data_IF_470830938651
#
_entry.id   IF_470830938651
#
_cell.length_a   1.000
_cell.length_b   1.000
_cell.length_c   1.000
_cell.angle_alpha   90.00
_cell.angle_beta   90.00
_cell.angle_gamma   90.00
#
_symmetry.space_group_name_H-M   'P 1'
#
loop_
_entity.id
_entity.type
_entity.pdbx_description
1 polymer ?
#
# COMPACT_ATOMS: atom_id res chain seq x y z
N UNK A 1 -13.34 -2.62 54.76
CA UNK A 1 -14.54 -2.90 53.89
C UNK A 1 -14.41 -2.21 52.75
N UNK A 2 -13.00 -1.91 52.27
CA UNK A 2 -13.03 -1.18 51.18
C UNK A 2 -12.14 -2.29 49.94
N UNK A 3 -11.93 -3.48 50.03
CA UNK A 3 -11.16 -4.39 48.81
C UNK A 3 -12.36 -4.25 48.09
N UNK A 4 -13.43 -4.79 48.20
CA UNK A 4 -14.43 -5.14 47.40
C UNK A 4 -14.50 -4.15 45.93
N UNK A 5 -14.15 -2.93 46.13
CA UNK A 5 -14.56 -1.56 44.93
C UNK A 5 -13.49 -1.84 43.72
N UNK A 6 -12.70 -2.16 43.38
CA UNK A 6 -10.88 -2.19 42.72
C UNK A 6 -11.22 -3.26 41.85
N UNK A 7 -12.20 -4.71 42.35
CA UNK A 7 -12.54 -5.33 41.30
C UNK A 7 -13.31 -5.52 40.09
N UNK A 8 -14.42 -4.56 39.96
CA UNK A 8 -15.42 -4.46 38.88
C UNK A 8 -14.76 -3.55 37.93
N UNK A 9 -13.87 -2.54 38.34
CA UNK A 9 -13.50 -1.89 37.14
C UNK A 9 -12.44 -2.70 36.14
N UNK A 10 -11.77 -3.70 36.23
CA UNK A 10 -11.41 -4.15 35.92
C UNK A 10 -11.57 -5.43 34.93
N UNK A 11 -12.46 -5.83 35.23
CA UNK A 11 -13.72 -6.73 34.70
C UNK A 11 -14.23 -6.06 33.63
N UNK A 12 -14.78 -4.81 33.87
CA UNK A 12 -15.26 -3.80 32.41
C UNK A 12 -14.16 -3.83 31.54
N UNK A 13 -13.31 -2.90 31.87
CA UNK A 13 -11.97 -2.98 30.91
C UNK A 13 -11.85 -4.04 29.94
N UNK A 14 -11.73 -5.84 30.74
CA UNK A 14 -11.90 -6.65 29.93
C UNK A 14 -12.72 -6.48 28.81
N UNK A 15 -14.07 -6.65 29.55
CA UNK A 15 -15.35 -6.77 28.66
C UNK A 15 -15.29 -6.32 27.45
N UNK A 16 -15.07 -4.70 27.86
CA UNK A 16 -14.85 -3.76 26.56
C UNK A 16 -14.05 -4.06 25.23
N UNK A 17 -12.53 -4.49 25.98
CA UNK A 17 -11.76 -5.39 24.90
C UNK A 17 -12.11 -6.57 23.75
N UNK A 18 -12.64 -7.28 24.66
CA UNK A 18 -13.14 -8.10 24.00
C UNK A 18 -14.30 -8.07 23.21
N UNK A 19 -15.11 -7.11 23.44
CA UNK A 19 -15.96 -6.84 22.47
C UNK A 19 -15.74 -5.89 21.53
N UNK A 20 -14.35 -5.33 21.40
CA UNK A 20 -14.16 -4.49 20.13
C UNK A 20 -13.72 -5.51 19.54
N UNK A 21 -12.41 -6.33 20.07
CA UNK A 21 -11.65 -7.62 19.23
C UNK A 21 -12.70 -8.32 18.11
N UNK A 22 -13.97 -8.84 19.00
CA UNK A 22 -15.14 -9.35 18.28
C UNK A 22 -15.62 -8.25 17.31
N UNK A 23 -16.07 -7.55 17.68
CA UNK A 23 -16.29 -6.36 16.22
C UNK A 23 -15.29 -6.23 15.01
N UNK A 24 -13.86 -5.96 15.85
CA UNK A 24 -13.12 -5.95 14.54
C UNK A 24 -13.21 -7.38 13.32
N UNK A 25 -13.03 -8.10 14.88
CA UNK A 25 -13.08 -9.59 13.82
C UNK A 25 -14.36 -9.85 12.88
N UNK A 26 -15.44 -9.57 12.84
CA UNK A 26 -16.13 -9.70 12.30
C UNK A 26 -16.39 -8.78 11.11
N UNK A 27 -15.49 -7.82 11.32
CA UNK A 27 -16.07 -6.54 10.42
C UNK A 27 -15.06 -6.92 9.11
N UNK A 28 -13.70 -7.45 9.37
CA UNK A 28 -12.69 -8.32 8.40
C UNK A 28 -13.63 -9.69 7.61
N UNK A 29 -14.13 -10.17 8.41
CA UNK A 29 -15.16 -11.46 7.71
C UNK A 29 -16.01 -10.49 6.84
N UNK A 30 -16.80 -9.86 7.16
CA UNK A 30 -17.44 -9.05 6.07
C UNK A 30 -16.88 -8.65 4.95
N UNK A 31 -15.68 -7.68 5.35
CA UNK A 31 -14.74 -7.86 3.86
C UNK A 31 -14.68 -8.62 2.85
N UNK A 32 -14.40 -9.87 3.48
CA UNK A 32 -13.68 -11.22 3.05
C UNK A 32 -15.05 -11.52 2.20
N UNK A 33 -16.04 -11.57 3.14
CA UNK A 33 -17.54 -11.72 2.38
C UNK A 33 -17.98 -11.84 1.15
N UNK A 34 -17.41 -10.45 0.89
CA UNK A 34 -17.93 -9.50 -0.41
C UNK A 34 -18.34 -10.41 -1.63
N UNK A 35 -19.37 -10.70 -2.22
CA UNK A 35 -20.33 -11.56 -3.00
C UNK A 35 -20.11 -13.02 -2.60
N UNK A 36 -20.46 -13.14 -1.62
CA UNK A 36 -21.03 -14.82 -1.36
C UNK A 36 -22.02 -15.07 0.15
N UNK A 37 -23.17 -15.02 -0.50
CA UNK A 37 -24.64 -15.12 0.35
C UNK A 37 -24.29 -15.75 1.65
N UNK A 38 -23.54 -16.83 1.58
CA UNK A 38 -24.04 -17.71 2.75
C UNK A 38 -22.60 -17.07 4.08
N UNK A 39 -21.76 -16.65 3.58
CA UNK A 39 -20.56 -15.89 4.46
C UNK A 39 -21.80 -14.70 4.69
N UNK A 40 -21.92 -13.81 4.46
CA UNK A 40 -22.60 -12.52 4.58
C UNK A 40 -23.86 -12.96 5.55
N UNK A 41 -24.51 -14.08 4.96
CA UNK A 41 -25.64 -14.16 5.95
C UNK A 41 -25.54 -15.05 7.08
N UNK A 42 -24.21 -15.69 7.47
CA UNK A 42 -23.33 -15.74 9.08
C UNK A 42 -23.13 -14.52 9.53
N UNK A 43 -22.52 -13.72 8.74
CA UNK A 43 -21.79 -12.11 9.54
C UNK A 43 -23.38 -11.61 10.19
N UNK A 44 -24.46 -11.61 9.48
CA UNK A 44 -25.68 -10.79 9.85
C UNK A 44 -25.34 -11.42 11.15
N UNK A 45 -25.88 -12.92 11.35
CA UNK A 45 -26.23 -13.63 13.01
C UNK A 45 -25.36 -13.10 13.85
N UNK A 46 -24.01 -13.43 13.24
CA UNK A 46 -22.66 -13.05 14.16
C UNK A 46 -22.92 -11.16 14.69
N UNK A 47 -23.16 -10.43 14.30
CA UNK A 47 -23.64 -8.68 14.77
C UNK A 47 -24.89 -8.88 15.14
N UNK A 48 -25.46 -9.83 15.18
CA UNK A 48 -27.10 -9.37 15.96
C UNK A 48 -26.48 -10.32 17.31
N UNK A 49 -25.95 -11.19 17.38
CA UNK A 49 -25.64 -12.04 18.64
C UNK A 49 -24.34 -10.95 19.48
N UNK A 50 -23.61 -10.69 18.80
CA UNK A 50 -22.58 -8.80 19.19
C UNK A 50 -23.34 -8.07 19.77
N UNK A 51 -24.87 -7.71 19.31
CA UNK A 51 -25.36 -6.71 19.28
C UNK A 51 -24.48 -5.32 18.26
N UNK A 52 -23.79 -5.65 17.41
CA UNK A 52 -23.11 -4.93 16.92
C UNK A 52 -23.91 -4.03 15.26
N UNK A 53 -24.62 -2.89 16.00
CA UNK A 53 -25.54 -2.37 14.67
C UNK A 53 -24.88 -1.83 13.80
N UNK A 54 -23.63 -1.21 13.36
CA UNK A 54 -23.14 -0.76 12.37
C UNK A 54 -23.08 -1.46 11.54
N UNK A 55 -22.10 -2.88 12.18
CA UNK A 55 -21.65 -3.60 11.17
C UNK A 55 -22.85 -4.34 10.52
N UNK A 56 -24.07 -4.57 11.32
CA UNK A 56 -25.60 -5.26 10.87
C UNK A 56 -26.02 -4.84 9.85
N UNK A 57 -26.38 -3.34 10.17
CA UNK A 57 -26.37 -2.22 8.86
C UNK A 57 -25.75 -2.42 7.59
N UNK A 58 -24.22 -2.23 8.05
CA UNK A 58 -23.08 -2.43 6.52
C UNK A 58 -23.70 -4.47 5.93
N UNK A 59 -23.48 -5.71 6.73
CA UNK A 59 -23.96 -6.34 6.16
C UNK A 59 -24.93 -6.94 5.38
N UNK A 60 -26.20 -6.16 5.90
CA UNK A 60 -27.75 -6.25 4.98
C UNK A 60 -27.81 -4.95 4.33
N UNK A 61 -26.93 -4.15 4.23
CA UNK A 61 -27.07 -3.35 2.85
C UNK A 61 -25.94 -4.18 1.90
N UNK A 62 -25.34 -4.19 1.89
CA UNK A 62 -24.35 -5.36 0.74
C UNK A 62 -24.96 -6.75 0.64
N UNK A 63 -25.99 -7.24 1.45
CA UNK A 63 -26.74 -8.66 1.49
C UNK A 63 -28.05 -8.23 -0.14
N UNK A 64 -28.53 -7.08 0.57
CA UNK A 64 -29.40 -6.18 -0.22
C UNK A 64 -28.92 -6.13 -1.64
N UNK A 65 -27.69 -5.50 -2.09
CA UNK A 65 -27.21 -5.04 -3.31
C UNK A 65 -26.74 -6.74 -4.20
N UNK A 66 -26.57 -7.63 -3.43
CA UNK A 66 -26.15 -8.33 -4.15
C UNK A 66 -27.37 -9.43 -4.18
N UNK A 67 -28.02 -9.34 -3.73
CA UNK A 67 -29.67 -10.25 -4.26
C UNK A 67 -30.17 -9.01 -5.47
N UNK A 68 -30.12 -8.02 -5.27
CA UNK A 68 -30.62 -6.80 -6.30
C UNK A 68 -29.62 -7.18 -7.29
N UNK A 69 -28.49 -7.36 -7.73
CA UNK A 69 -27.30 -7.54 -9.05
C UNK A 69 -27.79 -9.33 -9.11
N UNK A 70 -28.08 -10.42 -8.87
CA UNK A 70 -28.29 -11.39 -8.94
C UNK A 70 -29.92 -11.39 -9.65
N UNK A 71 -30.63 -11.01 -9.49
CA UNK A 71 -31.87 -10.74 -9.88
C UNK A 71 -32.08 -9.50 -11.33
N UNK A 72 -31.23 -9.01 -11.35
CA UNK A 72 -30.34 -8.17 -12.79
C UNK A 72 -29.85 -9.05 -13.80
N UNK A 73 -28.60 -9.90 -13.29
CA UNK A 73 -28.68 -10.79 -13.75
C UNK A 73 -29.12 -11.96 -14.36
N UNK A 74 -30.50 -12.13 -13.91
CA UNK A 74 -31.01 -13.50 -14.16
C UNK A 74 -32.06 -12.71 -15.19
N UNK A 75 -32.83 -12.00 -15.20
CA UNK A 75 -33.51 -10.46 -15.99
C UNK A 75 -32.72 -10.64 -17.38
N UNK A 76 -31.64 -10.26 -17.14
CA UNK A 76 -30.26 -10.29 -18.38
C UNK A 76 -30.54 -11.55 -19.28
N UNK A 77 -30.27 -12.49 -18.46
CA UNK A 77 -30.13 -13.87 -18.97
C UNK A 77 -31.34 -14.33 -19.77
N UNK A 78 -32.30 -14.19 -19.60
CA UNK A 78 -34.11 -14.10 -20.07
C UNK A 78 -34.15 -13.36 -21.49
N UNK A 79 -33.53 -12.01 -21.14
CA UNK A 79 -33.71 -10.89 -22.03
C UNK A 79 -32.63 -11.49 -23.36
N UNK A 80 -31.43 -12.02 -22.75
CA UNK A 80 -30.69 -12.23 -24.02
C UNK A 80 -31.12 -14.15 -24.82
N UNK A 81 -31.60 -14.78 -23.80
CA UNK A 81 -31.78 -16.23 -24.59
C UNK A 81 -33.18 -15.62 -25.73
N UNK A 82 -33.97 -14.96 -25.60
CA UNK A 82 -35.26 -14.58 -26.50
C UNK A 82 -34.99 -13.57 -27.29
N UNK A 83 -33.56 -12.86 -26.65
CA UNK A 83 -32.93 -12.18 -28.46
C UNK A 83 -32.21 -12.93 -29.24
N UNK A 84 -31.45 -14.30 -28.14
CA UNK A 84 -30.88 -15.36 -29.72
C UNK A 84 -31.79 -16.04 -29.99
N UNK A 85 -32.46 -16.39 -29.82
CA UNK A 85 -34.59 -16.97 -30.72
C UNK A 85 -34.62 -15.80 -31.42
N UNK A 86 -34.39 -14.28 -32.04
CA UNK A 86 -35.11 -13.74 -32.74
C UNK A 86 -33.87 -13.18 -33.73
N UNK A 87 -32.31 -13.83 -33.23
CA UNK A 87 -31.43 -13.72 -34.33
C UNK A 87 -31.63 -14.78 -35.71
N UNK A 88 -31.68 -15.78 -34.70
CA UNK A 88 -32.09 -17.25 -35.13
C UNK A 88 -32.70 -16.78 -37.00
N UNK A 89 -33.99 -15.83 -36.24
CA UNK A 89 -34.73 -15.09 -37.24
C UNK A 89 -34.29 -14.12 -38.24
N UNK A 90 -33.60 -13.73 -38.28
CA UNK A 90 -32.98 -12.24 -38.61
C UNK A 90 -32.23 -12.76 -39.77
N UNK A 91 -31.36 -13.76 -39.33
CA UNK A 91 -29.79 -13.91 -40.21
C UNK A 91 -30.55 -14.80 -41.38
N UNK A 92 -31.45 -15.06 -42.36
CA UNK A 92 -32.24 -15.11 -43.50
C UNK A 92 -32.16 -13.86 -44.52
N UNK A 93 -32.01 -13.03 -44.07
CA UNK A 93 -33.04 -11.66 -44.65
C UNK A 93 -31.66 -10.63 -44.99
N UNK A 94 -30.47 -10.49 -44.57
CA UNK A 94 -29.70 -9.33 -44.59
C UNK A 94 -28.15 -10.04 -45.70
N UNK A 95 -28.45 -9.82 -46.96
CA UNK A 95 -26.99 -10.09 -47.51
C UNK A 95 -27.11 -8.80 -48.76
N UNK A 96 -26.57 -7.89 -48.32
CA UNK A 96 -25.83 -6.91 -49.77
C UNK A 96 -25.98 -5.27 -49.29
N UNK A 97 -24.60 -4.88 -48.53
CA UNK A 97 -24.78 -3.77 -48.88
C UNK A 97 -22.98 -3.53 -48.52
N UNK A 98 -22.46 -2.79 -49.92
CA UNK A 98 -20.91 -2.81 -50.16
C UNK A 98 -20.65 -1.01 -49.00
N UNK A 99 -19.71 -0.94 -48.55
CA UNK A 99 -19.64 0.52 -48.20
C UNK A 99 -18.14 0.82 -48.56
N UNK A 100 -17.92 2.21 -49.53
CA UNK A 100 -16.58 2.46 -49.88
C UNK A 100 -15.74 3.34 -49.36
N UNK A 101 -14.45 2.92 -49.29
CA UNK A 101 -13.29 3.37 -48.47
C UNK A 101 -13.19 4.78 -49.14
N UNK A 102 -12.71 5.40 -47.94
CA UNK A 102 -12.38 7.29 -48.31
C UNK A 102 -10.93 7.20 -47.62
N UNK A 103 -10.30 7.94 -48.29
CA UNK A 103 -8.62 7.93 -48.16
C UNK A 103 -8.56 9.53 -48.04
N UNK A 104 -8.11 10.24 -47.43
CA UNK A 104 -7.30 11.75 -46.40
C UNK A 104 -6.15 11.76 -46.92
N UNK A 105 -5.84 12.82 -47.69
CA UNK A 105 -4.19 13.14 -47.88
C UNK A 105 -3.50 14.00 -46.69
N UNK A 106 -2.12 13.88 -47.46
CA UNK A 106 -1.12 14.47 -45.99
C UNK A 106 -0.40 15.61 -46.32
N UNK A 107 -1.18 16.31 -46.59
CA UNK A 107 -0.34 17.64 -47.21
C UNK A 107 -0.36 19.57 -46.54
N UNK A 108 -0.87 19.07 -45.31
CA UNK A 108 -1.23 20.76 -44.38
C UNK A 108 -0.54 21.01 -43.59
N UNK A 109 0.89 20.67 -43.01
CA UNK A 109 1.76 20.27 -41.43
C UNK A 109 2.95 21.05 -41.56
N UNK A 110 3.18 21.45 -42.77
CA UNK A 110 4.91 21.80 -42.95
C UNK A 110 5.12 23.64 -43.36
N UNK A 111 3.94 24.15 -42.76
CA UNK A 111 4.28 25.44 -43.01
C UNK A 111 4.20 26.47 -41.75
N UNK A 112 4.34 26.03 -40.71
CA UNK A 112 4.00 26.61 -39.34
C UNK A 112 5.35 26.74 -38.29
N UNK A 113 6.71 26.75 -39.14
CA UNK A 113 8.02 26.94 -38.30
C UNK A 113 9.00 27.83 -38.00
N UNK A 114 8.80 28.76 -38.71
CA UNK A 114 10.09 30.10 -38.91
C UNK A 114 9.76 31.30 -38.37
N UNK A 115 9.22 31.56 -37.57
CA UNK A 115 9.28 32.56 -36.16
C UNK A 115 9.19 32.50 -34.71
N UNK A 116 9.84 33.00 -34.39
CA UNK A 116 10.79 33.46 -33.12
C UNK A 116 12.09 33.13 -32.48
N UNK A 117 13.23 34.74 -33.11
CA UNK A 117 14.34 34.37 -32.56
C UNK A 117 14.31 36.07 -32.33
N UNK A 118 14.24 36.64 -30.81
CA UNK A 118 14.88 38.06 -30.66
C UNK A 118 14.48 38.55 -29.61
N UNK A 119 15.06 38.86 -28.37
CA UNK A 119 14.51 39.64 -27.34
C UNK A 119 14.32 38.31 -26.08
N UNK A 120 15.27 38.54 -24.54
CA UNK A 120 15.77 39.25 -23.86
C UNK A 120 16.75 39.26 -23.19
N UNK A 121 17.76 39.58 -22.58
CA UNK A 121 18.29 39.76 -21.64
C UNK A 121 17.86 40.28 -20.59
N UNK A 122 17.54 40.10 -18.91
CA UNK A 122 18.38 40.93 -18.06
C UNK A 122 17.49 40.53 -16.73
N UNK A 123 18.07 39.30 -15.75
CA UNK A 123 17.74 39.54 -14.33
C UNK A 123 18.71 38.55 -13.66
N UNK A 124 20.04 38.79 -13.56
CA UNK A 124 20.51 37.56 -12.84
C UNK A 124 20.80 38.05 -11.28
N UNK A 125 19.56 37.59 -10.86
CA UNK A 125 19.53 37.75 -9.17
C UNK A 125 20.55 36.56 -8.85
N UNK A 126 21.34 37.27 -7.68
CA UNK A 126 22.23 35.82 -6.96
C UNK A 126 21.57 34.70 -6.53
N UNK A 127 21.88 33.75 -7.34
CA UNK A 127 21.28 32.81 -7.56
C UNK A 127 21.93 31.67 -6.27
N UNK A 128 21.60 31.10 -5.45
CA UNK A 128 21.79 30.32 -4.01
C UNK A 128 21.90 28.78 -5.38
N UNK A 129 23.19 29.13 -4.89
CA UNK A 129 23.84 27.73 -5.71
C UNK A 129 23.03 26.03 -5.33
N UNK A 130 22.47 25.81 -6.12
CA UNK A 130 21.87 24.14 -6.16
C UNK A 130 22.82 23.46 -5.83
N UNK A 131 23.08 22.01 -4.61
CA UNK A 131 23.87 21.15 -4.27
C UNK A 131 22.99 19.72 -5.33
N UNK A 132 24.15 18.80 -5.07
CA UNK A 132 23.29 17.06 -4.93
C UNK A 132 22.69 16.89 -3.61
N UNK A 133 21.58 16.45 -3.91
CA UNK A 133 20.02 15.96 -2.78
C UNK A 133 18.90 17.48 -2.93
N UNK A 134 19.68 18.30 -4.04
CA UNK A 134 18.48 19.67 -3.60
C UNK A 134 17.53 19.37 -4.34
N UNK A 135 16.16 19.54 -4.08
CA UNK A 135 14.78 19.43 -4.72
C UNK A 135 14.29 20.72 -5.27
N UNK A 136 13.97 20.44 -6.34
CA UNK A 136 14.22 21.66 -7.22
C UNK A 136 12.45 21.68 -8.11
N UNK A 137 12.15 22.84 -8.18
CA UNK A 137 11.10 22.85 -9.58
C UNK A 137 11.32 23.10 -10.82
N UNK A 138 11.19 22.37 -11.90
CA UNK A 138 11.23 22.57 -13.00
C UNK A 138 10.59 23.65 -13.55
N UNK A 139 10.95 24.49 -14.33
CA UNK A 139 10.64 26.12 -14.69
C UNK A 139 10.52 26.34 -16.25
N UNK A 140 10.62 26.86 -17.11
CA UNK A 140 10.91 27.87 -18.31
C UNK A 140 11.79 26.92 -18.97
N UNK A 141 11.45 25.11 -19.51
CA UNK A 141 11.45 24.73 -20.22
C UNK A 141 10.91 24.56 -21.62
N UNK A 142 11.54 25.66 -22.80
CA UNK A 142 10.82 25.54 -23.76
C UNK A 142 10.52 24.40 -24.51
N UNK A 143 11.72 23.30 -24.68
CA UNK A 143 11.90 22.05 -25.84
C UNK A 143 10.42 21.55 -25.20
N UNK A 144 10.48 21.14 -24.12
CA UNK A 144 9.92 20.11 -23.04
C UNK A 144 8.52 21.38 -22.24
N UNK A 145 7.81 21.27 -22.89
CA UNK A 145 6.99 22.25 -22.01
C UNK A 145 6.39 21.35 -21.26
N UNK A 146 6.08 20.35 -21.31
CA UNK A 146 5.34 19.25 -19.62
C UNK A 146 6.38 18.83 -18.82
N UNK A 147 7.21 19.02 -18.57
CA UNK A 147 8.29 19.37 -17.83
C UNK A 147 8.36 20.09 -16.91
N UNK A 148 7.26 21.69 -17.41
CA UNK A 148 7.69 22.49 -16.16
C UNK A 148 6.25 22.34 -15.38
N UNK A 149 6.76 22.96 -14.01
CA UNK A 149 5.85 22.43 -13.17
C UNK A 149 5.92 20.80 -12.31
N UNK A 150 6.73 20.16 -12.57
CA UNK A 150 7.35 18.94 -12.59
C UNK A 150 8.41 19.25 -11.09
N UNK A 151 8.29 18.25 -10.29
CA UNK A 151 9.42 18.62 -8.54
C UNK A 151 10.50 16.85 -9.28
N UNK A 152 11.50 17.12 -8.73
CA UNK A 152 12.37 16.31 -8.53
C UNK A 152 13.64 16.60 -7.91
N UNK A 153 14.60 15.78 -7.65
CA UNK A 153 15.73 15.75 -6.60
C UNK A 153 17.25 15.84 -8.01
N UNK A 154 18.35 17.19 -7.19
CA UNK A 154 19.55 16.71 -8.13
C UNK A 154 20.24 15.47 -7.99
N UNK A 155 20.45 14.54 -8.66
CA UNK A 155 21.43 13.39 -8.51
C UNK A 155 23.22 14.16 -8.47
N UNK A 156 23.10 14.41 -9.86
CA UNK A 156 24.58 15.11 -9.74
C UNK A 156 24.76 16.27 -10.97
N UNK A 157 26.03 17.32 -10.79
CA UNK A 157 26.21 17.92 -11.42
C UNK A 157 27.48 17.49 -13.19
N UNK A 158 26.74 16.98 -14.22
CA UNK A 158 27.73 17.08 -14.86
C UNK A 158 28.86 18.12 -15.94
N UNK A 159 29.66 17.40 -16.90
CA UNK A 159 30.38 18.40 -17.61
C UNK A 159 29.64 19.48 -18.34
N UNK A 160 28.27 19.44 -18.53
CA UNK A 160 28.27 19.91 -19.57
C UNK A 160 27.55 21.01 -19.01
N UNK A 161 27.69 21.78 -17.98
CA UNK A 161 26.62 22.71 -17.34
C UNK A 161 25.04 22.47 -17.27
N UNK A 162 24.79 20.95 -16.70
CA UNK A 162 23.76 20.31 -16.83
C UNK A 162 23.67 19.59 -15.69
N UNK A 163 22.81 19.55 -14.97
CA UNK A 163 22.30 18.54 -13.43
C UNK A 163 21.25 17.52 -14.21
N UNK A 164 21.84 16.21 -13.70
CA UNK A 164 21.18 15.32 -13.66
C UNK A 164 20.02 15.07 -12.73
N UNK A 165 18.90 15.22 -12.82
CA UNK A 165 17.39 15.30 -12.46
C UNK A 165 16.53 14.23 -12.90
N UNK A 166 16.48 13.75 -10.77
CA UNK A 166 15.12 12.37 -11.32
C UNK A 166 13.80 13.46 -11.22
N UNK A 167 12.94 13.27 -11.79
CA UNK A 167 11.52 14.01 -11.89
C UNK A 167 10.73 12.96 -10.86
N UNK A 168 9.96 13.34 -10.49
CA UNK A 168 8.77 12.38 -9.62
C UNK A 168 7.58 12.48 -10.98
N UNK A 169 7.23 10.71 -11.05
CA UNK A 169 6.73 9.96 -12.01
C UNK A 169 7.38 9.76 -13.39
N UNK A 170 8.43 10.18 -13.28
CA UNK A 170 9.05 9.93 -14.88
C UNK A 170 10.47 8.77 -14.36
N UNK A 171 10.06 7.41 -14.69
CA UNK A 171 11.33 6.69 -14.87
C UNK A 171 12.66 6.88 -15.05
N UNK A 172 12.65 8.23 -16.15
CA UNK A 172 14.10 8.47 -16.61
C UNK A 172 14.50 9.51 -16.14
N UNK A 173 16.12 9.94 -15.62
CA UNK A 173 16.79 10.84 -15.24
C UNK A 173 16.64 12.19 -16.65
N UNK A 174 16.58 13.30 -16.22
CA UNK A 174 16.56 14.38 -17.21
C UNK A 174 17.81 15.33 -17.00
N UNK A 175 18.55 15.78 -17.67
CA UNK A 175 19.20 16.84 -18.02
C UNK A 175 19.02 18.11 -18.04
N UNK A 176 19.30 18.83 -17.22
CA UNK A 176 18.55 20.16 -17.38
C UNK A 176 19.61 21.15 -16.95
N UNK A 177 19.18 22.49 -17.35
CA UNK A 177 20.13 23.69 -16.47
C UNK A 177 19.67 24.10 -15.58
N UNK A 178 20.54 24.74 -14.69
CA UNK A 178 20.04 25.27 -13.51
C UNK A 178 19.20 26.62 -13.88
N UNK A 179 19.04 27.19 -14.38
CA UNK A 179 18.17 28.35 -15.11
C UNK A 179 16.59 27.82 -15.19
N UNK A 180 16.13 26.64 -15.42
CA UNK A 180 15.27 25.96 -15.31
C UNK A 180 14.80 25.42 -14.13
N UNK A 181 15.24 25.23 -13.11
CA UNK A 181 15.06 25.19 -11.52
C UNK A 181 14.79 26.27 -10.95
N UNK A 182 14.43 26.06 -9.99
CA UNK A 182 14.14 26.70 -8.50
C UNK A 182 14.42 25.52 -7.72
N UNK A 183 14.65 25.91 -6.24
CA UNK A 183 15.18 25.60 -4.94
C UNK A 183 13.51 25.56 -4.89
N UNK A 184 13.03 24.35 -4.20
CA UNK A 184 12.21 24.09 -3.64
C UNK A 184 12.48 24.49 -1.95
N UNK A 185 12.80 25.46 -1.53
CA UNK A 185 12.89 25.28 0.26
C UNK A 185 12.24 24.67 0.53
N UNK A 186 12.81 24.16 1.28
CA UNK A 186 12.41 22.49 2.14
C UNK A 186 11.32 23.15 2.88
N UNK A 187 10.05 22.61 3.24
CA UNK A 187 9.11 22.81 3.89
C UNK A 187 9.31 21.32 4.26
N UNK A 188 9.38 21.28 5.70
CA UNK A 188 9.21 20.13 6.40
C UNK A 188 8.58 18.98 5.68
N UNK A 189 7.56 19.10 5.00
CA UNK A 189 6.54 18.08 4.53
C UNK A 189 7.20 17.20 3.31
N UNK A 190 8.48 17.90 2.78
CA UNK A 190 9.01 17.20 1.62
C UNK A 190 10.22 16.37 1.84
N UNK A 191 11.28 16.94 2.57
CA UNK A 191 12.18 15.46 3.44
C UNK A 191 11.63 14.36 3.45
N UNK A 192 10.32 14.13 3.96
CA UNK A 192 9.62 13.20 4.21
C UNK A 192 9.59 11.74 3.35
N UNK A 193 9.14 12.28 1.85
CA UNK A 193 9.67 11.42 0.10
C UNK A 193 10.82 11.23 0.17
N UNK A 194 11.81 11.62 0.63
CA UNK A 194 13.23 11.33 0.04
C UNK A 194 13.68 10.42 1.23
N UNK A 195 13.41 10.40 2.73
CA UNK A 195 13.50 9.52 3.42
C UNK A 195 13.19 8.23 3.20
N UNK A 196 11.77 8.33 2.43
CA UNK A 196 10.82 7.17 2.35
C UNK A 196 11.46 6.02 1.11
N UNK A 197 12.24 6.79 0.18
CA UNK A 197 13.15 6.60 -1.23
C UNK A 197 14.15 6.20 -0.03
N UNK A 198 15.07 6.34 0.27
CA UNK A 198 16.55 5.88 1.05
C UNK A 198 16.10 5.08 2.01
N UNK A 199 14.59 4.82 2.62
CA UNK A 199 14.31 3.82 3.58
C UNK A 199 13.93 2.57 3.29
N UNK A 200 13.96 2.64 1.66
CA UNK A 200 13.09 1.71 0.50
C UNK A 200 14.00 1.05 0.85
N UNK A 201 13.74 -0.79 0.78
CA UNK A 201 14.77 -1.54 0.66
C UNK A 201 14.24 -2.28 -0.94
N UNK A 202 15.49 -2.61 -1.19
CA UNK A 202 15.60 -2.95 -2.31
C UNK A 202 15.71 -4.62 -2.18
N UNK A 203 14.87 -5.01 -3.41
CA UNK A 203 14.75 -6.62 -3.76
C UNK A 203 14.93 -6.95 -4.80
N UNK A 204 15.83 -8.18 -5.06
CA UNK A 204 15.84 -8.89 -6.34
C UNK A 204 14.47 -9.79 -6.37
N UNK A 205 14.47 -9.81 -7.67
CA UNK A 205 13.42 -10.96 -8.37
C UNK A 205 13.87 -12.12 -8.86
N UNK A 206 13.38 -13.40 -8.03
CA UNK A 206 14.32 -14.24 -8.14
C UNK A 206 13.41 -15.24 -9.23
N UNK A 207 12.47 -15.13 -10.19
CA UNK A 207 11.39 -16.14 -10.58
C UNK A 207 11.68 -15.21 -12.19
N UNK A 208 11.33 -16.09 -12.59
CA UNK A 208 11.29 -15.78 -14.11
C UNK A 208 10.27 -14.23 -14.74
N UNK A 209 9.41 -14.21 -14.06
CA UNK A 209 7.93 -13.41 -14.30
C UNK A 209 7.44 -13.00 -12.50
N UNK A 210 7.44 -11.95 -11.91
CA UNK A 210 6.57 -11.67 -10.64
C UNK A 210 6.08 -10.98 -10.88
N UNK A 211 4.15 -11.02 -10.84
CA UNK A 211 3.02 -10.13 -10.68
C UNK A 211 3.22 -9.19 -9.83
N UNK A 212 2.81 -8.32 -10.11
CA UNK A 212 2.54 -6.84 -9.14
C UNK A 212 1.08 -6.66 -8.96
N UNK A 213 0.57 -6.67 -8.02
CA UNK A 213 -1.18 -6.64 -7.90
C UNK A 213 -1.57 -5.56 -7.74
N UNK A 214 -2.63 -4.78 -7.59
CA UNK A 214 -3.56 -3.78 -6.92
C UNK A 214 -3.26 -3.71 -5.51
N UNK A 215 -3.75 -4.62 -4.34
CA UNK A 215 -4.26 -5.08 -3.51
C UNK A 215 -3.08 -6.12 -3.44
N UNK A 216 -2.93 -6.06 -1.35
CA UNK A 216 -1.91 -7.66 -0.99
C UNK A 216 -2.82 -8.84 -1.26
N UNK A 217 -3.24 -9.19 -2.28
CA UNK A 217 -4.30 -10.42 -2.79
C UNK A 217 -3.63 -10.84 -3.92
N UNK A 218 -3.88 -12.37 -4.04
CA UNK A 218 -3.48 -13.06 -5.47
C UNK A 218 -4.68 -13.18 -6.14
N UNK A 219 -6.08 -13.23 -5.28
CA UNK A 219 -7.12 -12.52 -6.47
C UNK A 219 -7.12 -11.02 -6.75
N UNK A 220 -6.35 -10.28 -6.60
CA UNK A 220 -6.31 -9.15 -7.22
C UNK A 220 -5.75 -9.03 -8.30
N UNK A 221 -6.47 -7.93 -9.51
CA UNK A 221 -6.17 -8.08 -10.46
C UNK A 221 -4.45 -7.14 -10.60
N UNK A 222 -4.09 -7.75 -11.55
CA UNK A 222 -2.56 -7.78 -12.15
C UNK A 222 -2.44 -6.48 -12.85
N UNK A 223 -1.28 -5.49 -12.49
CA UNK A 223 -0.98 -4.40 -13.18
C UNK A 223 0.42 -4.43 -13.96
N UNK A 224 1.00 -5.56 -13.57
CA UNK A 224 1.79 -5.58 -14.78
C UNK A 224 2.75 -6.92 -13.94
N UNK A 225 3.92 -7.17 -14.63
CA UNK A 225 5.01 -8.11 -14.61
C UNK A 225 6.66 -7.79 -13.93
N UNK A 226 7.42 -7.71 -13.28
CA UNK A 226 8.63 -7.98 -12.84
C UNK A 226 9.61 -9.04 -13.66
N UNK A 227 10.70 -8.92 -14.15
CA UNK A 227 11.63 -10.00 -14.21
C UNK A 227 12.71 -10.21 -13.62
N UNK A 228 13.03 -11.67 -13.86
CA UNK A 228 14.09 -11.69 -13.05
C UNK A 228 15.31 -11.43 -13.35
N UNK A 229 15.64 -11.14 -11.86
CA UNK A 229 17.16 -10.01 -11.90
C UNK A 229 16.82 -8.65 -11.74
N UNK A 230 15.45 -8.20 -11.82
CA UNK A 230 15.42 -6.54 -11.70
C UNK A 230 15.33 -6.42 -10.50
N UNK A 231 15.59 -5.29 -9.80
CA UNK A 231 15.89 -4.56 -9.08
C UNK A 231 14.49 -4.05 -8.36
N UNK A 232 13.97 -4.17 -7.22
CA UNK A 232 12.54 -3.53 -7.33
C UNK A 232 12.74 -2.72 -5.82
N UNK A 233 12.49 -1.82 -5.60
CA UNK A 233 12.23 -0.70 -4.43
C UNK A 233 10.85 -0.97 -3.61
N UNK A 234 11.05 -1.64 -2.13
CA UNK A 234 9.55 -1.53 -1.56
C UNK A 234 9.76 -0.69 -0.25
N UNK A 235 8.38 -0.19 0.38
CA UNK A 235 8.11 1.09 0.91
C UNK A 235 7.84 0.36 2.32
N UNK A 236 6.90 -0.40 2.56
CA UNK A 236 5.88 -1.45 3.15
C UNK A 236 5.78 -2.85 3.14
N UNK A 237 5.64 -3.91 3.80
CA UNK A 237 5.24 -4.93 3.64
C UNK A 237 4.36 -5.64 4.92
N UNK A 238 3.27 -6.03 4.15
CA UNK A 238 2.10 -7.07 5.55
C UNK A 238 2.69 -8.26 5.78
N UNK A 239 2.17 -8.56 6.97
CA UNK A 239 2.46 -9.57 7.83
C UNK A 239 2.38 -10.75 7.06
N UNK A 240 1.32 -11.07 6.63
CA UNK A 240 1.67 -12.09 5.21
C UNK A 240 2.44 -12.44 4.16
N UNK A 241 3.27 -11.49 4.27
CA UNK A 241 4.65 -11.00 3.23
C UNK A 241 4.32 -10.79 2.17
N UNK A 242 2.87 -9.88 1.37
CA UNK A 242 2.97 -9.05 0.35
C UNK A 242 4.32 -8.07 0.88
N UNK A 243 5.00 -7.14 -0.59
CA UNK A 243 5.70 -6.14 -0.34
C UNK A 243 5.35 -5.10 -1.29
N UNK A 244 4.75 -3.86 -0.63
CA UNK A 244 4.23 -2.67 -1.76
C UNK A 244 5.60 -2.37 -2.46
N UNK A 245 5.41 -2.21 -3.85
CA UNK A 245 6.13 -2.08 -4.90
C UNK A 245 6.18 -0.52 -5.47
N UNK A 246 7.29 -0.11 -5.84
CA UNK A 246 6.74 0.96 -6.98
C UNK A 246 7.18 0.89 -8.56
N UNK A 247 5.97 0.50 -9.30
CA UNK A 247 6.08 0.01 -10.44
C UNK A 247 5.84 0.60 -11.50
N UNK A 248 6.26 1.68 -12.32
CA UNK A 248 5.69 2.84 -13.51
C UNK A 248 5.10 3.55 -13.04
N UNK A 249 5.74 4.35 -11.99
CA UNK A 249 5.25 5.35 -11.45
C UNK A 249 4.22 5.27 -10.60
N UNK A 250 3.22 3.52 -10.13
CA UNK A 250 2.61 3.82 -9.55
C UNK A 250 2.85 2.75 -8.31
N UNK A 251 1.96 2.39 -7.16
CA UNK A 251 2.50 1.49 -6.28
C UNK A 251 1.59 0.30 -7.17
N UNK A 252 2.03 -1.05 -6.57
CA UNK A 252 1.13 -1.94 -6.42
C UNK A 252 2.00 -3.22 -5.08
N UNK A 253 1.21 -4.13 -5.45
CA UNK A 253 2.24 -5.23 -4.08
C UNK A 253 2.44 -6.44 -4.74
N UNK A 254 3.24 -6.81 -4.28
CA UNK A 254 4.36 -8.28 -4.56
C UNK A 254 4.58 -8.99 -3.50
N UNK A 255 4.16 -10.60 -3.75
CA UNK A 255 4.69 -11.54 -3.04
C UNK A 255 5.98 -11.70 -2.81
N UNK A 256 6.62 -11.93 -1.21
CA UNK A 256 8.12 -12.41 -1.17
C UNK A 256 8.45 -13.46 -1.22
N UNK A 257 7.39 -14.66 -0.94
CA UNK A 257 7.28 -15.81 -1.00
C UNK A 257 5.80 -17.02 -1.43
N UNK A 258 6.04 -17.86 -2.42
CA UNK A 258 5.05 -18.21 -2.52
C UNK A 258 5.17 -19.69 -2.07
N UNK A 259 4.29 -21.09 -2.25
CA UNK A 259 4.25 -22.15 -2.20
C UNK A 259 5.22 -22.70 -3.16
N UNK A 260 5.89 -22.33 -4.04
CA UNK A 260 7.00 -22.69 -4.78
C UNK A 260 8.24 -22.28 -3.99
N UNK A 261 8.48 -21.52 -3.00
CA UNK A 261 10.08 -20.81 -2.60
C UNK A 261 9.50 -19.17 -3.03
N UNK A 262 11.05 -18.76 -2.90
CA UNK A 262 11.02 -17.43 -2.54
C UNK A 262 10.95 -16.59 -3.82
N UNK A 263 10.36 -15.53 -3.90
CA UNK A 263 9.82 -14.74 -4.94
C UNK A 263 10.83 -13.55 -4.95
N UNK A 264 10.96 -12.97 -3.98
CA UNK A 264 11.99 -11.58 -3.66
C UNK A 264 12.97 -11.87 -2.92
N UNK A 265 13.79 -11.74 -3.35
CA UNK A 265 15.34 -11.49 -2.55
C UNK A 265 15.65 -10.45 -1.88
N UNK A 266 16.08 -10.01 -0.19
CA UNK A 266 16.46 -8.96 -0.09
C UNK A 266 17.65 -8.83 -0.23
N UNK A 267 17.95 -7.23 -1.09
CA UNK A 267 19.19 -7.25 -1.20
C UNK A 267 19.92 -6.04 0.08
N UNK A 268 20.89 -6.44 0.70
CA UNK A 268 21.46 -6.24 1.63
C UNK A 268 21.19 -6.47 3.11
N UNK A 269 21.57 -5.69 4.38
CA UNK A 269 20.84 -6.13 5.67
C UNK A 269 19.77 -5.95 6.35
N UNK A 270 19.18 -7.28 6.60
CA UNK A 270 17.89 -7.43 7.10
C UNK A 270 17.52 -6.36 8.01
N UNK A 271 16.63 -5.59 7.30
CA UNK A 271 15.73 -4.71 8.14
C UNK A 271 15.61 -4.95 9.95
N UNK A 272 15.28 -3.82 10.76
CA UNK A 272 15.15 -3.91 11.97
C UNK A 272 13.97 -3.53 11.90
N UNK A 273 12.76 -5.08 11.65
CA UNK A 273 11.47 -4.53 11.54
C UNK A 273 10.84 -4.92 13.04
N UNK A 274 9.55 -4.17 13.40
CA UNK A 274 9.26 -4.27 14.30
C UNK A 274 8.96 -6.13 14.91
N UNK A 275 8.42 -7.02 13.59
CA UNK A 275 8.34 -8.36 13.48
C UNK A 275 8.92 -8.68 12.77
N UNK A 276 10.11 -9.83 13.05
CA UNK A 276 11.13 -10.21 11.61
C UNK A 276 10.16 -11.49 11.36
N UNK A 277 9.15 -12.39 12.01
CA UNK A 277 8.32 -13.50 11.13
C UNK A 277 7.10 -12.87 10.10
N UNK A 278 7.49 -13.32 8.47
CA UNK A 278 5.70 -13.23 8.55
C UNK A 278 5.17 -14.33 8.97
N UNK A 279 4.25 -14.02 9.25
CA UNK A 279 3.15 -14.75 9.70
C UNK A 279 2.52 -15.52 8.22
N UNK A 280 2.32 -16.88 8.46
CA UNK A 280 1.72 -17.82 7.41
C UNK A 280 0.32 -17.35 7.43
N UNK A 281 -0.22 -16.56 8.25
CA UNK A 281 -1.92 -16.64 7.68
C UNK A 281 -2.16 -15.22 7.66
N UNK A 282 -3.05 -14.53 6.54
CA UNK A 282 -3.14 -13.52 6.74
C UNK A 282 -4.37 -12.73 7.57
N UNK A 283 -4.32 -11.59 7.72
CA UNK A 283 -4.92 -10.48 8.50
C UNK A 283 -3.72 -9.78 9.75
N UNK A 284 -4.96 -9.01 10.71
CA UNK A 284 -3.95 -8.18 11.07
C UNK A 284 -3.11 -8.80 12.50
N UNK A 285 -2.39 -8.29 13.08
CA UNK A 285 -1.10 -8.62 13.77
C UNK A 285 -1.40 -8.09 15.35
N UNK A 286 -1.71 -8.85 16.18
CA UNK A 286 -1.75 -8.22 18.16
C UNK A 286 -0.08 -7.66 18.37
N UNK A 287 -0.74 -6.86 19.02
CA UNK A 287 1.00 -5.96 19.87
C UNK A 287 0.33 -5.64 20.72
N UNK A 288 1.20 -5.76 21.92
CA UNK A 288 1.38 -4.78 23.43
C UNK A 288 2.21 -3.40 23.12
N UNK A 289 1.42 -2.87 23.80
CA UNK A 289 2.11 -1.25 23.88
C UNK A 289 2.53 -1.17 24.98
N UNK A 290 4.02 -0.87 24.80
CA UNK A 290 4.79 -0.63 26.31
C UNK A 290 4.85 0.21 26.85
N UNK A 291 4.93 1.40 25.96
CA UNK A 291 4.57 2.87 26.47
C UNK A 291 4.04 3.66 25.43
N UNK A 292 3.41 4.81 26.13
CA UNK A 292 2.68 5.32 25.78
C UNK A 292 3.29 6.26 23.62
N UNK A 293 1.86 5.79 22.75
CA UNK A 293 2.65 6.20 22.14
C UNK A 293 1.25 7.13 21.08
N UNK A 294 2.24 7.58 20.00
CA UNK A 294 0.95 8.38 19.25
C UNK A 294 0.72 7.99 17.87
N UNK A 295 -0.69 7.82 17.48
CA UNK A 295 -1.33 7.65 16.37
C UNK A 295 -0.72 8.68 15.38
N UNK A 296 -0.56 8.24 14.00
CA UNK A 296 -0.02 9.59 13.39
C UNK A 296 -1.14 9.26 11.82
N UNK A 297 -0.99 10.31 11.38
CA UNK A 297 -2.25 10.06 9.44
C UNK A 297 -1.10 9.48 8.44
N UNK A 298 0.51 9.60 8.88
CA UNK A 298 1.44 8.89 8.04
C UNK A 298 2.37 8.47 8.70
N UNK A 299 3.10 7.81 8.34
CA UNK A 299 4.67 6.94 8.58
C UNK A 299 5.82 7.83 8.91
N UNK A 300 5.13 8.93 9.26
CA UNK A 300 6.39 9.68 9.72
C UNK A 300 5.87 10.58 11.02
N UNK A 301 7.39 11.09 12.25
CA UNK A 301 7.21 12.02 13.61
C UNK A 301 6.48 13.19 13.42
N UNK A 302 6.38 13.66 11.98
CA UNK A 302 5.89 14.85 11.80
C UNK A 302 4.60 15.10 11.41
N UNK A 303 4.04 14.03 10.99
CA UNK A 303 2.47 13.88 10.50
C UNK A 303 1.68 14.06 11.35
N UNK A 304 0.63 14.17 11.38
CA UNK A 304 0.02 15.40 12.33
C UNK A 304 -1.03 14.03 13.65
N UNK A 305 -0.75 14.27 14.53
CA UNK A 305 -1.40 13.12 15.64
C UNK A 305 -3.09 13.10 15.30
N UNK A 306 -3.32 11.40 15.08
CA UNK A 306 -5.12 11.24 15.14
C UNK A 306 -5.20 10.99 16.45
N UNK A 307 -4.51 9.93 17.21
CA UNK A 307 -4.71 9.47 18.39
C UNK A 307 -3.59 8.75 19.37
N UNK A 308 -3.96 8.58 20.19
CA UNK A 308 -3.03 8.17 20.84
C UNK A 308 -3.34 6.82 21.97
N UNK A 309 -1.87 5.75 22.35
CA UNK A 309 -2.35 4.45 23.15
C UNK A 309 -1.77 4.70 24.54
N UNK A 310 -2.37 3.95 25.23
CA UNK A 310 -1.31 3.78 26.74
C UNK A 310 -0.72 2.75 26.80
N UNK A 311 0.40 2.45 27.39
CA UNK A 311 0.86 1.11 28.22
C UNK A 311 0.01 0.15 28.47
N UNK A 312 0.25 -0.79 27.96
CA UNK A 312 -0.36 -2.66 28.22
C UNK A 312 -1.38 -2.51 27.26
N UNK A 313 -1.59 -1.67 26.43
CA UNK A 313 -3.22 -1.90 25.63
C UNK A 313 -2.50 -2.89 24.51
N UNK A 314 -3.67 -3.01 23.79
CA UNK A 314 -3.18 -4.19 22.91
C UNK A 314 -3.88 -3.67 21.57
N UNK A 315 -3.17 -3.47 20.69
CA UNK A 315 -3.37 -2.62 19.07
C UNK A 315 -3.22 -3.78 18.38
N UNK A 316 -3.94 -3.54 16.73
CA UNK A 316 -3.83 -4.42 15.57
C UNK A 316 -3.06 -3.35 14.56
N UNK A 317 -2.00 -4.20 13.91
CA UNK A 317 -1.38 -3.80 12.94
C UNK A 317 -1.38 -4.59 11.81
N UNK A 318 -2.28 -4.19 10.47
CA UNK A 318 -1.94 -4.86 8.82
C UNK A 318 -0.84 -4.54 8.08
N UNK A 319 0.07 -3.78 8.60
CA UNK A 319 1.36 -4.11 8.06
C UNK A 319 2.41 -3.25 8.75
N UNK A 320 3.56 -2.89 8.00
CA UNK A 320 4.93 -2.77 8.59
C UNK A 320 5.39 -1.96 7.40
N UNK A 321 6.11 -1.02 7.74
CA UNK A 321 7.50 -0.49 6.88
C UNK A 321 8.96 -0.88 7.47
N UNK A 322 9.93 -0.51 6.53
CA UNK A 322 11.00 -1.00 6.96
C UNK A 322 11.66 0.20 7.66
N UNK A 323 11.12 1.07 7.76
CA UNK A 323 11.53 2.48 8.85
C UNK A 323 10.90 2.10 10.25
N UNK A 324 10.10 1.01 10.95
CA UNK A 324 9.61 0.85 12.01
C UNK A 324 8.33 1.24 12.27
N UNK A 325 7.43 1.84 11.55
CA UNK A 325 5.98 1.88 11.91
C UNK A 325 4.96 0.88 11.10
N UNK A 326 4.10 0.65 11.94
CA UNK A 326 3.26 -0.22 12.01
C UNK A 326 1.82 0.63 11.42
N UNK A 327 1.10 0.32 10.61
CA UNK A 327 0.15 0.48 10.25
C UNK A 327 -1.46 -0.44 10.73
N UNK A 328 -2.11 0.49 11.57
CA UNK A 328 -3.08 -0.21 12.19
C UNK A 328 -4.31 -0.37 11.57
N UNK A 329 -4.95 -1.21 11.83
CA UNK A 329 -5.98 -2.09 10.87
C UNK A 329 -7.45 -1.12 11.35
N UNK A 330 -7.70 0.05 12.26
CA UNK A 330 -8.44 1.20 12.26
C UNK A 330 -8.26 2.23 11.83
N UNK A 331 -6.64 2.16 11.23
CA UNK A 331 -5.80 3.52 10.06
C UNK A 331 -4.92 4.17 11.24
N UNK A 332 -4.35 4.87 10.36
CA UNK A 332 -3.32 5.50 11.47
C UNK A 332 -1.91 4.63 11.36
N UNK A 333 -0.65 5.27 11.69
CA UNK A 333 0.26 5.24 11.97
C UNK A 333 1.15 5.13 13.13
N UNK A 334 1.52 4.47 13.61
CA UNK A 334 1.97 4.30 15.39
C UNK A 334 4.01 3.30 14.38
N UNK A 335 5.07 4.30 15.39
CA UNK A 335 6.61 4.00 15.78
C UNK A 335 6.61 3.06 16.43
N UNK A 336 6.85 2.04 15.95
CA UNK A 336 7.13 0.88 16.72
C UNK A 336 8.51 0.51 17.57
N UNK A 337 9.12 0.77 16.64
CA UNK A 337 10.68 1.08 16.79
C UNK A 337 11.53 1.64 16.26
N UNK A 338 12.19 2.66 17.31
CA UNK A 338 12.69 4.06 16.49
C UNK A 338 13.89 3.37 16.27
N UNK A 339 14.73 4.79 15.81
CA UNK A 339 16.57 4.48 15.40
C UNK A 339 17.40 4.47 16.40
N UNK A 340 17.20 4.44 17.85
CA UNK A 340 17.99 3.77 18.64
C UNK A 340 17.51 2.32 18.38
N UNK A 341 16.58 1.58 18.17
CA UNK A 341 15.66 0.61 18.55
C UNK A 341 15.38 0.23 19.70
N UNK A 342 14.81 1.16 20.43
CA UNK A 342 13.60 0.97 21.42
C UNK A 342 12.41 1.08 20.79
N UNK A 343 12.11 -0.03 21.41
CA UNK A 343 10.62 -0.77 21.35
C UNK A 343 9.62 0.13 21.61
N UNK A 344 8.39 0.40 20.94
CA UNK A 344 7.13 1.17 21.95
C UNK A 344 6.26 0.25 21.62
N UNK A 345 6.08 -1.07 20.78
CA UNK A 345 5.18 -2.01 20.83
C UNK A 345 5.80 -3.55 20.34
N UNK A 346 5.19 -4.24 20.96
CA UNK A 346 5.86 -5.84 21.58
C UNK A 346 4.72 -6.51 20.65
N UNK A 347 5.25 -7.44 19.59
CA UNK A 347 4.18 -8.69 19.15
C UNK A 347 4.00 -9.46 19.92
N UNK A 348 2.09 -9.60 20.08
CA UNK A 348 2.14 -10.93 20.90
C UNK A 348 1.88 -11.80 20.52
N UNK A 349 2.74 -12.28 18.83
CA UNK A 349 2.55 -13.39 18.15
C UNK A 349 3.44 -14.69 19.09
N UNK A 350 3.16 -15.92 18.22
CA UNK A 350 3.72 -17.22 19.11
C UNK A 350 5.27 -17.06 19.14
N UNK A 351 5.77 -16.66 18.06
CA UNK A 351 7.51 -16.37 18.25
C UNK A 351 7.67 -15.18 19.35
N UNK A 352 6.84 -14.49 20.49
CA UNK A 352 7.22 -14.22 21.32
C UNK A 352 6.81 -15.36 22.52
N UNK A 353 5.60 -15.88 22.27
CA UNK A 353 5.76 -17.28 23.64
C UNK A 353 6.89 -17.71 23.33
N UNK A 354 7.56 -18.34 22.03
CA UNK A 354 8.45 -18.84 22.56
C UNK A 354 9.85 -18.30 23.16
N UNK A 355 9.98 -16.52 23.17
CA UNK A 355 10.60 -16.16 23.43
C UNK A 355 10.74 -16.12 25.11
N UNK A 356 9.40 -15.50 26.02
CA UNK A 356 8.77 -15.51 26.78
C UNK A 356 8.99 -17.07 27.77
N UNK A 357 8.74 -18.33 27.19
CA UNK A 357 8.79 -19.33 27.31
C UNK A 357 10.39 -19.57 27.60
N UNK A 358 11.23 -19.72 26.32
CA UNK A 358 12.66 -19.54 26.73
C UNK A 358 12.92 -19.12 28.23
N UNK A 359 12.89 -17.70 27.90
CA UNK A 359 13.20 -17.04 29.21
C UNK A 359 11.74 -17.29 30.70
N UNK A 360 11.43 -17.72 30.95
CA UNK A 360 10.76 -18.40 31.60
C UNK A 360 10.94 -19.64 32.63
N UNK A 361 11.43 -20.68 31.89
CA UNK A 361 12.24 -21.65 31.93
C UNK A 361 13.64 -22.40 31.77
N UNK A 362 14.59 -21.02 31.37
CA UNK A 362 16.15 -20.69 31.54
C UNK A 362 16.45 -22.07 30.38
N UNK A 363 15.50 -22.28 29.16
CA UNK A 363 15.62 -23.14 28.34
C UNK A 363 16.31 -22.53 27.21
N UNK A 364 17.21 -22.86 25.82
CA UNK A 364 17.99 -22.90 25.17
C UNK A 364 16.35 -22.68 24.21
N UNK A 365 15.88 -21.33 23.13
CA UNK A 365 15.00 -21.21 22.87
C UNK A 365 14.51 -22.48 21.77
N UNK A 366 13.31 -23.03 22.02
CA UNK A 366 13.07 -24.26 21.45
C UNK A 366 13.09 -23.92 19.77
N UNK A 367 13.34 -24.86 18.77
CA UNK A 367 13.15 -24.54 17.72
C UNK A 367 11.85 -24.73 17.22
N UNK A 368 11.71 -23.25 16.13
CA UNK A 368 10.40 -23.18 16.01
C UNK A 368 9.47 -23.97 15.20
N UNK A 369 10.12 -25.24 14.58
CA UNK A 369 9.40 -26.28 14.55
C UNK A 369 8.41 -26.70 15.51
N UNK A 370 9.24 -26.98 16.82
CA UNK A 370 8.23 -27.31 18.28
C UNK A 370 7.42 -26.36 18.88
N UNK A 371 7.16 -25.01 18.50
CA UNK A 371 6.19 -24.19 18.76
C UNK A 371 5.26 -24.06 17.94
N UNK A 372 5.32 -24.22 16.26
CA UNK A 372 4.29 -24.47 15.91
C UNK A 372 3.62 -25.81 16.10
N UNK A 373 4.06 -26.76 16.06
CA UNK A 373 3.45 -28.23 16.43
C UNK A 373 2.65 -27.79 18.14
N UNK A 374 3.39 -27.15 19.05
CA UNK A 374 3.02 -26.84 19.59
C UNK A 374 1.39 -25.62 20.15
N UNK A 375 0.87 -25.16 18.98
CA UNK A 375 -0.01 -24.25 18.54
C UNK A 375 -0.79 -24.75 17.84
N UNK A 376 -0.68 -25.98 17.26
CA UNK A 376 -1.40 -26.78 15.99
C UNK A 376 -2.27 -27.80 17.30
N UNK A 377 -2.20 -28.22 18.32
CA UNK A 377 -2.66 -28.75 19.96
C UNK A 377 -3.53 -27.52 20.54
#
# INVERSE_FOLDING_TARGET
>A
MEATRVSGFAAAQQHIGVQQRRRFLLRQRIDLAFGDEQELQACVVAAEQGMFVEELQLTRSMLADLLESSKQMSAEKHLSADMCAAEESVTCAFNRVQVPEVSVSKEEMQQMMDSRSKRKKSAQAKAASLQVGDQVLIRDVRTHQELNGLRGVLLAFEESWRWRVRLEGILVDKLLLEKNMMLVSQSADMQEGLDELLLARRFEVEVEHASVHEVPSNASPTRGHVAQGQIIHATEQTFDGWVRVRYEARDGWMKRRSTKGLLLALLGEEPHLPTLGICDEPGLQPFEVLETCVVRSLPSTLASAVGSWSAGEEVYAESQTFNGWLKLGDGGWVLARDRTGRKALHSSTLDNLAERYAQLFDMHAPDRNFLRVFCSL
#
